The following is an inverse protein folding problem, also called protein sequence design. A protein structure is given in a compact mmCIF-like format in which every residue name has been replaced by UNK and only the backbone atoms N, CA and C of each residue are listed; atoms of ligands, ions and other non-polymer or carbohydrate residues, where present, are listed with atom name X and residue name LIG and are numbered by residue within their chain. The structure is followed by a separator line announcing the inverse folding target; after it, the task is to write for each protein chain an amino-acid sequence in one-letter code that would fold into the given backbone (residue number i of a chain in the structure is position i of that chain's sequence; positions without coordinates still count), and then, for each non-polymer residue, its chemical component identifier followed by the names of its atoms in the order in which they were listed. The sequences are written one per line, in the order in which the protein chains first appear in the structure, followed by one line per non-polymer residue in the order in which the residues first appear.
data_IF_140400913624
#
_entry.id   IF_140400913624
#
_cell.length_a   1.000
_cell.length_b   1.000
_cell.length_c   1.000
_cell.angle_alpha   90.00
_cell.angle_beta   90.00
_cell.angle_gamma   90.00
#
_symmetry.space_group_name_H-M   'P 1'
#
loop_
_entity.id
_entity.type
_entity.pdbx_description
1 polymer ?
#
# COMPACT_ATOMS: atom_id res chain seq x y z
N UNK A 1 -3.77 -14.14 -23.56
CA UNK A 1 -3.60 -14.07 -22.33
C UNK A 1 -2.84 -13.14 -21.08
N UNK A 2 -3.55 -11.88 -20.81
CA UNK A 2 -2.64 -11.19 -19.85
C UNK A 2 -2.27 -12.22 -18.69
N UNK A 3 -0.89 -11.43 -18.06
CA UNK A 3 -0.06 -11.93 -16.81
C UNK A 3 -1.08 -11.59 -16.06
N UNK A 4 -1.59 -13.08 -14.97
CA UNK A 4 -2.12 -12.78 -13.72
C UNK A 4 -1.53 -11.83 -13.12
N UNK A 5 -0.96 -10.79 -12.75
CA UNK A 5 -0.26 -10.09 -11.64
C UNK A 5 -1.01 -10.43 -10.59
N UNK A 6 -0.04 -10.62 -9.35
CA UNK A 6 -0.98 -11.01 -8.34
C UNK A 6 -0.03 -10.97 -7.39
N UNK A 7 0.24 -9.80 -6.18
CA UNK A 7 0.79 -9.64 -4.94
C UNK A 7 0.88 -10.52 -4.24
N UNK A 8 0.64 -12.05 -4.59
CA UNK A 8 0.10 -13.14 -3.39
C UNK A 8 1.42 -13.39 -2.70
N UNK A 9 1.19 -13.77 -1.64
CA UNK A 9 2.12 -14.06 -0.67
C UNK A 9 3.31 -13.21 0.23
N UNK A 10 3.05 -11.63 -0.39
CA UNK A 10 4.13 -11.01 0.12
C UNK A 10 3.28 -9.00 0.11
N UNK A 11 3.85 -8.88 0.91
CA UNK A 11 3.79 -7.11 1.60
C UNK A 11 4.52 -6.54 0.44
N UNK A 12 4.30 -5.12 -0.28
CA UNK A 12 5.31 -4.48 -0.61
C UNK A 12 5.09 -3.06 -0.35
N UNK A 13 6.47 -1.98 -0.21
CA UNK A 13 6.21 -1.07 -0.27
C UNK A 13 7.07 -0.61 -0.79
N UNK A 14 6.10 1.12 -1.07
CA UNK A 14 7.24 2.12 -2.42
C UNK A 14 7.47 2.82 -1.34
N UNK A 15 8.55 3.78 -1.57
CA UNK A 15 8.60 5.36 -1.29
C UNK A 15 9.14 5.68 -2.39
N UNK A 16 9.31 7.32 -3.10
CA UNK A 16 9.92 8.62 -3.54
C UNK A 16 11.54 8.29 -2.50
N UNK A 17 12.26 8.30 -3.10
CA UNK A 17 13.52 9.10 -2.70
C UNK A 17 13.52 10.46 -2.25
N UNK A 18 14.00 10.37 -0.42
CA UNK A 18 14.25 11.84 0.03
C UNK A 18 15.04 12.40 -0.43
N UNK A 19 16.39 12.31 -1.09
CA UNK A 19 17.62 13.21 -1.20
C UNK A 19 17.45 13.22 -2.91
N UNK A 20 16.63 13.11 -3.55
CA UNK A 20 16.44 13.16 -5.25
C UNK A 20 17.26 12.32 -5.67
N UNK A 21 18.33 11.42 -4.88
CA UNK A 21 19.08 10.98 -5.66
C UNK A 21 18.70 9.40 -6.44
N UNK A 22 17.78 9.79 -7.26
CA UNK A 22 16.34 8.77 -7.64
C UNK A 22 16.28 7.87 -7.29
N UNK A 23 16.91 6.89 -6.33
CA UNK A 23 16.80 5.58 -5.09
C UNK A 23 15.17 5.44 -4.94
N UNK A 24 14.45 5.30 -5.57
CA UNK A 24 12.85 4.79 -4.84
C UNK A 24 13.05 3.71 -4.06
N UNK A 25 13.33 2.97 -2.74
CA UNK A 25 12.92 2.09 -2.38
C UNK A 25 11.90 1.53 -2.53
N UNK A 26 12.30 0.52 -2.20
CA UNK A 26 10.83 -1.37 -2.87
C UNK A 26 11.43 -2.07 -1.95
N UNK A 27 10.21 -2.38 -0.63
CA UNK A 27 11.03 -3.36 0.18
C UNK A 27 9.70 -4.26 -0.27
N UNK A 28 10.39 -5.73 -0.09
CA UNK A 28 9.24 -6.14 0.13
C UNK A 28 9.47 -7.55 1.46
N UNK A 29 7.85 -8.05 1.59
CA UNK A 29 7.64 -9.00 3.24
C UNK A 29 6.81 -9.70 2.96
N UNK A 30 7.11 -11.19 3.76
CA UNK A 30 6.69 -11.91 3.55
C UNK A 30 5.71 -12.53 4.90
N UNK A 31 7.11 -11.83 5.79
CA UNK A 31 7.49 -12.44 7.62
C UNK A 31 7.38 -10.86 8.22
N UNK A 32 6.30 -10.69 9.47
CA UNK A 32 6.45 -9.89 10.32
C UNK A 32 8.10 -9.25 10.42
N UNK A 33 8.47 -7.95 10.37
CA UNK A 33 9.29 -7.34 10.99
C UNK A 33 10.62 -7.56 9.50
N UNK A 34 10.77 -8.53 8.77
CA UNK A 34 11.37 -9.12 8.01
C UNK A 34 11.07 -8.67 6.39
N UNK A 35 12.03 -7.30 6.27
CA UNK A 35 12.35 -6.63 4.97
C UNK A 35 13.43 -7.25 4.27
N UNK A 36 13.01 -7.50 2.80
CA UNK A 36 14.14 -7.06 1.71
C UNK A 36 13.98 -6.44 0.77
N UNK A 37 14.94 -5.75 0.54
CA UNK A 37 15.04 -4.65 -0.38
C UNK A 37 14.96 -4.92 -1.55
N UNK A 38 14.40 -4.84 -2.97
CA UNK A 38 14.14 -4.91 -4.09
C UNK A 38 15.35 -4.00 -4.75
N UNK A 39 15.82 -5.17 -5.74
CA UNK A 39 16.82 -4.42 -6.71
C UNK A 39 15.73 -3.74 -7.73
N UNK A 40 16.61 -2.70 -8.28
CA UNK A 40 16.11 -2.05 -9.53
C UNK A 40 15.47 -2.64 -10.70
N UNK A 41 16.30 -3.63 -11.01
CA UNK A 41 15.57 -4.59 -12.51
C UNK A 41 15.17 -6.08 -12.07
N UNK A 42 14.61 -6.01 -10.37
CA UNK A 42 13.98 -7.32 -10.12
C UNK A 42 12.41 -6.90 -11.03
N UNK A 43 11.96 -8.15 -11.49
CA UNK A 43 10.81 -8.28 -12.04
C UNK A 43 9.55 -8.53 -11.14
N UNK A 44 9.90 -8.32 -9.84
CA UNK A 44 8.82 -8.46 -8.70
C UNK A 44 8.35 -7.07 -9.16
N UNK A 45 10.01 -5.78 -9.26
CA UNK A 45 9.30 -4.25 -8.89
C UNK A 45 8.46 -3.62 -9.89
N UNK A 46 8.87 -4.22 -11.33
CA UNK A 46 8.43 -3.83 -12.48
C UNK A 46 6.62 -4.48 -12.60
N UNK A 47 6.45 -5.52 -11.80
CA UNK A 47 4.98 -5.88 -11.35
C UNK A 47 4.19 -4.79 -11.05
N UNK A 48 5.15 -4.52 -9.46
CA UNK A 48 4.81 -3.33 -8.43
C UNK A 48 4.11 -2.22 -9.25
N UNK A 49 5.00 -1.58 -9.86
CA UNK A 49 4.44 -0.48 -11.01
C UNK A 49 2.71 -0.67 -11.55
N UNK A 50 3.34 -1.52 -12.37
CA UNK A 50 2.11 -1.71 -13.11
C UNK A 50 0.51 -2.15 -12.13
N UNK A 51 0.75 -2.73 -11.01
CA UNK A 51 -0.27 -2.96 -10.10
C UNK A 51 -0.22 -1.29 -9.68
N UNK A 52 0.40 -0.74 -9.19
CA UNK A 52 0.49 0.92 -9.13
C UNK A 52 -0.76 1.52 -9.99
N UNK A 53 0.10 1.54 -10.85
CA UNK A 53 -0.64 2.32 -12.46
C UNK A 53 -1.92 1.98 -12.38
N UNK A 54 -2.44 0.44 -12.56
CA UNK A 54 -3.87 -0.14 -12.76
C UNK A 54 -4.25 0.14 -11.48
N UNK A 55 -4.32 0.24 -10.14
CA UNK A 55 -5.37 0.94 -9.21
C UNK A 55 -5.37 2.36 -9.35
N UNK A 56 -4.02 2.78 -9.42
CA UNK A 56 -4.30 4.62 -9.75
C UNK A 56 -5.36 5.12 -10.60
N UNK A 57 -5.25 4.41 -11.98
CA UNK A 57 -5.96 4.64 -12.42
C UNK A 57 -7.86 3.79 -12.77
N UNK A 58 -7.42 2.95 -12.45
CA UNK A 58 -8.94 1.92 -12.51
C UNK A 58 -9.32 1.22 -11.00
N UNK A 59 -8.75 2.02 -9.76
CA UNK A 59 -8.78 1.01 -8.41
C UNK A 59 -9.70 1.66 -8.47
N UNK A 60 -11.00 1.03 -7.48
CA UNK A 60 -12.22 1.38 -6.57
C UNK A 60 -11.41 2.22 -5.00
N UNK A 61 -12.06 3.55 -5.27
CA UNK A 61 -11.43 4.23 -3.63
C UNK A 61 -12.31 3.16 -2.66
N UNK A 62 -11.90 2.81 -1.87
CA UNK A 62 -11.97 2.33 -0.47
C UNK A 62 -11.93 2.77 0.69
N UNK A 63 -13.33 3.04 1.35
CA UNK A 63 -13.06 3.91 2.26
C UNK A 63 -12.80 3.47 3.67
N UNK A 64 -11.64 3.46 4.23
CA UNK A 64 -11.25 2.95 4.89
C UNK A 64 -10.85 3.81 6.16
N UNK A 65 -12.00 4.49 6.92
CA UNK A 65 -12.32 5.52 8.28
C UNK A 65 -11.54 6.78 7.26
N UNK A 66 -10.82 7.46 8.05
CA UNK A 66 -10.85 9.15 7.43
C UNK A 66 -10.15 9.24 6.43
N UNK A 67 -10.12 10.44 6.08
CA UNK A 67 -9.11 10.72 4.56
C UNK A 67 -7.44 10.66 4.43
N UNK A 68 -7.10 9.94 5.84
CA UNK A 68 -5.35 10.18 6.21
C UNK A 68 -4.78 8.92 4.86
N UNK A 69 -5.24 7.95 4.85
CA UNK A 69 -5.34 7.06 3.80
C UNK A 69 -5.68 7.17 2.89
N UNK A 70 -5.32 7.14 1.73
CA UNK A 70 -5.95 7.07 0.36
C UNK A 70 -5.63 5.27 -0.20
N UNK A 71 -6.92 4.37 -0.23
CA UNK A 71 -7.03 2.84 -0.06
C UNK A 71 -7.43 2.75 -1.53
N UNK A 72 -6.73 1.88 -2.55
CA UNK A 72 -7.67 1.42 -3.54
C UNK A 72 -7.67 0.29 -3.70
N UNK A 73 -8.73 -0.38 -4.19
CA UNK A 73 -8.67 -1.77 -4.35
C UNK A 73 -9.09 -2.45 -5.87
N UNK A 74 -8.61 -3.06 -6.46
CA UNK A 74 -8.80 -4.10 -7.98
C UNK A 74 -9.91 -5.33 -7.60
N UNK A 75 -10.32 -5.58 -8.63
CA UNK A 75 -11.32 -6.61 -9.51
C UNK A 75 -10.76 -8.17 -8.39
N UNK A 76 -9.39 -8.20 -8.47
CA UNK A 76 -8.53 -9.36 -8.23
C UNK A 76 -8.07 -9.36 -6.77
N UNK A 77 -8.96 -8.29 -5.94
CA UNK A 77 -7.77 -8.50 -4.69
C UNK A 77 -6.80 -7.65 -4.36
N UNK A 78 -5.99 -6.95 -5.14
CA UNK A 78 -4.86 -5.81 -5.42
C UNK A 78 -5.34 -4.49 -4.34
N UNK A 79 -4.75 -4.43 -3.57
CA UNK A 79 -5.24 -3.18 -2.68
C UNK A 79 -4.10 -2.66 -2.55
N UNK A 80 -3.73 -1.11 -3.10
CA UNK A 80 -3.05 -0.32 -2.71
C UNK A 80 -3.44 0.74 -1.65
N UNK A 81 -2.43 0.89 -0.71
CA UNK A 81 -2.83 2.41 0.32
C UNK A 81 -1.73 3.47 0.02
N UNK A 82 -2.09 4.55 0.08
CA UNK A 82 -1.09 5.81 0.04
C UNK A 82 -1.05 6.49 0.92
N UNK A 83 -0.33 6.90 1.64
CA UNK A 83 -0.15 7.36 3.04
C UNK A 83 1.24 8.64 2.86
N UNK A 84 0.81 9.59 3.01
CA UNK A 84 1.21 11.36 3.04
C UNK A 84 2.10 11.52 4.17
N UNK A 85 3.25 11.29 4.41
CA UNK A 85 3.90 11.53 5.64
C UNK A 85 4.40 12.61 5.67
N UNK A 86 4.50 13.38 6.93
CA UNK A 86 5.10 14.14 7.37
C UNK A 86 6.26 14.72 6.53
N UNK A 87 7.05 14.08 6.49
CA UNK A 87 8.35 14.33 6.02
C UNK A 87 8.29 14.44 4.69
N UNK A 88 9.07 15.57 4.35
CA UNK A 88 9.29 16.38 2.95
C UNK A 88 10.35 15.72 2.44
N UNK A 89 10.38 15.52 1.19
CA UNK A 89 12.22 15.64 0.21
C UNK A 89 13.01 16.56 0.24
N UNK A 90 14.03 16.83 -0.67
CA UNK A 90 14.79 18.28 -0.42
C UNK A 90 14.02 19.05 -1.04
N UNK A 91 13.41 18.76 -2.14
CA UNK A 91 12.21 19.70 -2.54
C UNK A 91 11.19 20.65 -2.28
N UNK A 92 10.92 20.08 -0.81
CA UNK A 92 9.91 20.30 -0.03
C UNK A 92 9.02 20.16 -0.18
N UNK A 93 8.59 18.84 -1.05
CA UNK A 93 7.22 17.97 -1.45
C UNK A 93 6.69 16.79 -0.15
N UNK A 94 5.86 16.59 0.19
CA UNK A 94 5.52 15.14 0.94
C UNK A 94 5.85 14.04 -0.20
N UNK A 95 6.35 13.61 0.54
CA UNK A 95 6.84 11.86 -0.75
C UNK A 95 6.42 10.59 -0.06
N UNK A 96 5.11 10.70 -0.99
CA UNK A 96 4.55 9.02 -0.29
C UNK A 96 4.96 7.74 -0.13
N UNK A 97 4.44 6.96 0.85
CA UNK A 97 4.56 5.72 1.09
C UNK A 97 3.58 5.47 0.75
N UNK A 98 3.67 3.94 -0.32
CA UNK A 98 2.87 3.36 -1.04
C UNK A 98 2.75 2.16 -0.81
N UNK A 99 1.90 1.21 -0.49
CA UNK A 99 1.56 -0.18 0.25
C UNK A 99 0.64 -0.67 -0.73
N UNK A 100 1.47 -2.22 -1.25
CA UNK A 100 0.33 -3.40 -1.97
C UNK A 100 0.53 -4.42 -1.45
N UNK A 101 -0.32 -5.13 -1.60
CA UNK A 101 -0.76 -6.57 -1.45
C UNK A 101 -2.25 -6.68 -1.89
N UNK A 102 -2.30 -8.13 -1.86
CA UNK A 102 -3.46 -9.35 -1.98
C UNK A 102 -4.46 -8.92 -0.61
N UNK A 103 -5.96 -8.67 -1.13
CA UNK A 103 -6.56 -8.36 0.21
C UNK A 103 -7.25 -9.66 0.83
N UNK A 104 -7.16 -10.70 -0.45
CA UNK A 104 -7.49 -11.88 -0.12
C UNK A 104 -6.45 -12.93 0.48
N UNK A 105 -5.13 -12.57 -0.06
CA UNK A 105 -4.66 -13.24 1.21
C UNK A 105 -4.11 -13.48 2.72
N UNK A 106 -3.48 -14.31 3.44
CA UNK A 106 -3.09 -14.06 4.51
C UNK A 106 -2.12 -13.02 5.00
N UNK A 107 -1.49 -12.78 4.07
CA UNK A 107 -0.04 -11.56 4.33
C UNK A 107 -0.97 -10.33 4.51
N UNK A 108 -2.19 -10.07 4.03
CA UNK A 108 -3.00 -9.11 4.38
C UNK A 108 -2.64 -8.58 5.65
N UNK A 109 -2.59 -9.34 6.70
CA UNK A 109 -2.53 -9.31 7.70
C UNK A 109 -1.03 -8.63 8.45
N UNK A 110 -0.06 -8.30 6.97
CA UNK A 110 1.11 -7.94 7.52
C UNK A 110 1.00 -6.61 7.33
N UNK A 111 0.36 -5.97 6.19
CA UNK A 111 -0.56 -4.50 5.69
C UNK A 111 0.05 -3.37 6.59
N UNK A 112 -0.34 -3.46 8.03
CA UNK A 112 -0.65 -2.02 9.05
C UNK A 112 0.95 -2.08 9.50
N UNK A 113 0.90 -3.49 10.03
CA UNK A 113 2.83 -3.16 10.56
C UNK A 113 3.76 -3.19 9.37
N UNK A 114 3.64 -3.32 8.15
CA UNK A 114 4.29 -3.20 7.26
C UNK A 114 4.29 -1.47 6.56
N UNK A 115 3.33 -0.63 6.62
CA UNK A 115 3.12 0.88 6.46
C UNK A 115 3.70 1.28 8.22
N UNK A 116 3.69 0.64 9.66
CA UNK A 116 4.32 1.39 10.40
C UNK A 116 6.04 1.42 10.49
N UNK A 117 6.34 -0.07 10.42
CA UNK A 117 7.73 -0.56 10.31
C UNK A 117 8.38 0.38 9.10
N UNK A 118 8.12 -0.56 7.97
CA UNK A 118 8.34 0.37 6.98
C UNK A 118 8.42 1.81 6.62
N UNK A 119 7.75 2.83 7.07
CA UNK A 119 7.41 4.19 7.34
C UNK A 119 8.99 4.48 8.26
N UNK A 120 9.32 4.21 9.02
CA UNK A 120 10.31 4.21 10.45
C UNK A 120 11.73 3.85 9.58
N UNK A 121 11.65 2.29 8.45
CA UNK A 121 12.84 2.02 7.70
C UNK A 121 13.27 3.40 6.80
N UNK A 122 12.29 3.66 6.25
CA UNK A 122 12.30 4.85 4.92
C UNK A 122 12.45 5.85 5.38
N UNK A 123 12.46 6.12 6.94
CA UNK A 123 12.21 7.74 7.84
C UNK A 123 11.81 8.42 7.39
N UNK A 124 10.71 7.89 7.45
CA UNK A 124 9.28 8.75 7.14
C UNK A 124 8.48 8.96 8.67
N UNK A 125 7.85 10.15 8.79
CA UNK A 125 7.20 10.14 10.35
C UNK A 125 5.82 10.36 9.85
N UNK A 126 4.99 9.93 10.13
CA UNK A 126 3.78 9.73 10.04
C UNK A 126 2.67 10.17 11.37
N UNK A 127 1.67 10.74 10.71
CA UNK A 127 1.25 12.26 11.55
C UNK A 127 0.02 11.00 12.50
N UNK A 128 -0.43 11.80 13.66
CA UNK A 128 -1.14 10.67 14.37
C UNK A 128 -2.66 10.52 13.92
N UNK A 129 -3.33 11.37 13.06
CA UNK A 129 -4.71 10.69 12.22
C UNK A 129 -4.03 9.45 11.53
N UNK A 130 -2.77 9.59 10.77
CA UNK A 130 -2.54 8.20 9.88
C UNK A 130 -2.06 6.92 10.57
N UNK A 131 -1.44 6.71 11.73
CA UNK A 131 -1.68 6.34 13.33
C UNK A 131 -2.70 5.33 13.56
N UNK A 132 -3.91 6.92 13.50
CA UNK A 132 -5.07 5.66 14.47
C UNK A 132 -5.97 5.34 13.20
N UNK A 133 -5.80 5.66 11.65
CA UNK A 133 -6.22 5.30 10.85
C UNK A 133 -5.82 3.58 9.92
N UNK A 134 -4.25 3.50 10.60
CA UNK A 134 -3.17 2.19 10.41
C UNK A 134 -3.70 1.21 12.05
N UNK A 135 -4.39 1.65 12.79
CA UNK A 135 -4.99 1.15 13.84
C UNK A 135 -6.48 0.37 13.42
N UNK A 136 -7.10 1.46 12.98
CA UNK A 136 -7.82 0.60 12.12
C UNK A 136 -8.10 -0.31 10.85
N UNK A 137 -7.29 0.19 10.35
CA UNK A 137 -6.74 -0.73 9.12
C UNK A 137 -6.38 -2.19 9.54
N UNK A 138 -5.56 -2.59 11.05
CA UNK A 138 -5.51 -3.26 11.70
C UNK A 138 -6.76 -4.20 12.21
N UNK A 139 -7.70 -3.32 12.32
CA UNK A 139 -9.13 -4.06 12.87
C UNK A 139 -10.00 -4.89 12.03
N UNK A 140 -9.85 -4.25 10.61
CA UNK A 140 -10.28 -4.52 9.52
C UNK A 140 -9.63 -5.45 8.80
N UNK A 141 -7.88 -5.95 8.97
CA UNK A 141 -7.25 -6.88 8.58
C UNK A 141 -7.48 -8.48 8.98
N UNK A 142 -7.79 -8.21 10.04
CA UNK A 142 -7.91 -9.61 10.94
C UNK A 142 -9.69 -10.31 10.84
N UNK A 143 -10.70 -9.45 10.39
CA UNK A 143 -11.79 -9.77 9.75
C UNK A 143 -11.63 -11.14 8.76
N UNK A 144 -12.42 -12.17 8.77
CA UNK A 144 -13.27 -12.80 8.08
C UNK A 144 -13.16 -12.32 6.46
N UNK A 145 -12.75 -13.20 5.24
CA UNK A 145 -12.74 -12.64 3.85
C UNK A 145 -13.75 -12.06 3.71
N UNK A 146 -14.56 -12.91 4.05
CA UNK A 146 -16.13 -12.69 3.60
C UNK A 146 -16.93 -11.56 4.08
N UNK A 147 -16.18 -10.92 5.27
CA UNK A 147 -16.89 -9.73 6.04
C UNK A 147 -15.94 -8.49 5.60
N UNK A 148 -14.66 -8.61 4.88
CA UNK A 148 -14.23 -8.21 4.26
C UNK A 148 -14.39 -7.69 2.38
N UNK A 149 -14.77 -8.63 2.23
CA UNK A 149 -15.29 -8.59 0.66
C UNK A 149 -16.67 -7.58 0.78
N UNK A 150 -17.75 -8.04 1.97
CA UNK A 150 -18.64 -7.52 2.04
C UNK A 150 -18.58 -6.08 2.23
N UNK A 151 -17.68 -5.46 3.29
CA UNK A 151 -17.42 -4.11 3.84
C UNK A 151 -16.62 -3.84 2.36
N UNK A 152 -15.52 -4.10 1.36
CA UNK A 152 -15.42 -3.71 0.29
C UNK A 152 -16.75 -3.51 -0.71
N UNK A 153 -17.43 -4.14 -1.17
CA UNK A 153 -18.36 -3.77 -2.34
C UNK A 153 -19.47 -3.20 -1.72
N UNK A 154 -19.80 -2.07 -0.14
CA UNK A 154 -20.57 -1.83 0.21
C UNK A 154 -19.28 0.07 0.34
N UNK A 155 -18.62 -0.19 0.41
CA UNK A 155 -17.82 1.13 1.04
C UNK A 155 -16.55 0.97 -0.05
N UNK A 156 -16.92 0.15 -1.50
CA UNK A 156 -15.70 1.04 -2.40
C UNK A 156 -16.56 1.59 -3.38
N UNK A 157 -15.83 2.82 -4.09
CA UNK A 157 -16.93 3.43 -4.88
C UNK A 157 -15.85 3.55 -6.23
N UNK A 158 -16.55 3.47 -7.53
CA UNK A 158 -15.46 3.83 -8.76
C UNK A 158 -15.34 5.61 -8.50
N UNK A 159 -13.93 5.68 -9.01
CA UNK A 159 -13.79 7.03 -8.33
C UNK A 159 -14.10 7.35 -10.52
N UNK A 160 -15.02 8.54 -10.56
CA UNK A 160 -15.18 8.77 -11.99
C UNK A 160 -13.79 9.90 -11.61
N UNK A 161 -13.06 9.66 -13.03
CA UNK A 161 -12.40 10.73 -13.29
C UNK A 161 -13.11 12.00 -14.14
N UNK A 162 -13.31 13.13 -13.12
CA UNK A 162 -13.75 14.31 -13.70
C UNK A 162 -12.89 14.74 -13.52
#
# INVERSE_FOLDING_TARGET
MTAQHNCRNNVYLYAQSLDNSGKNPCLSSKDPGEYRELETDAPERATLLRINDSLSNYGRHWRLGTSSLDCRIGHHGDCLITVRPLTRDHSGRLAPVILIFNIWDDQRRLAPAALEDGSKLMRRELSADQLHDITRLKQVMRWPSLLIALHTLIFSRRTSHD
#
